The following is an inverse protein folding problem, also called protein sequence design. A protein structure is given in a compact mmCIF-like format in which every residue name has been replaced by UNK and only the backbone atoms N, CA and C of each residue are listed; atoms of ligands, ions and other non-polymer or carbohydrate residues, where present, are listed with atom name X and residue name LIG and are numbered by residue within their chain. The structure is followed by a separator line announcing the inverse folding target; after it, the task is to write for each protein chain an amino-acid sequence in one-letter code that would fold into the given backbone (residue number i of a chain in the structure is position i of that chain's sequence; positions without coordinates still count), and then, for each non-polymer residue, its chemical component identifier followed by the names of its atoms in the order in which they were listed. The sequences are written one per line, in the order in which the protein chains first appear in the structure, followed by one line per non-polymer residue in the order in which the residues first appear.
data_IF_216384712517
#
_entry.id   IF_216384712517
#
_cell.length_a   1.000
_cell.length_b   1.000
_cell.length_c   1.000
_cell.angle_alpha   90.00
_cell.angle_beta   90.00
_cell.angle_gamma   90.00
#
_symmetry.space_group_name_H-M   'P 1'
#
loop_
_entity.id
_entity.type
_entity.pdbx_description
1 polymer ?
#
# COMPACT_ATOMS: atom_id res chain seq x y z
N UNK A 1 69.95 47.09 16.25
CA UNK A 1 68.98 46.34 17.12
C UNK A 1 68.08 45.30 15.91
N UNK A 2 68.31 44.32 17.10
CA UNK A 2 67.59 43.10 16.07
C UNK A 2 66.12 43.06 15.72
N UNK A 3 65.62 42.15 15.06
CA UNK A 3 65.57 41.08 14.97
C UNK A 3 65.16 40.01 13.68
N UNK A 4 65.23 39.19 13.41
CA UNK A 4 65.58 37.58 12.59
C UNK A 4 64.04 37.22 12.12
N UNK A 5 63.60 37.17 11.01
CA UNK A 5 63.25 35.96 10.31
C UNK A 5 62.16 34.92 11.21
N UNK A 6 61.29 34.01 10.15
CA UNK A 6 61.42 33.51 8.80
C UNK A 6 60.20 33.28 8.24
N UNK A 7 59.73 33.42 6.90
CA UNK A 7 59.07 32.98 5.70
C UNK A 7 59.27 31.30 5.97
N UNK A 8 57.44 30.42 5.94
CA UNK A 8 57.31 29.47 5.82
C UNK A 8 56.56 29.29 4.49
N UNK A 9 57.51 28.36 3.74
CA UNK A 9 57.20 27.64 2.56
C UNK A 9 57.25 26.23 3.24
N UNK A 10 56.60 25.31 2.94
CA UNK A 10 56.02 24.21 2.90
C UNK A 10 55.32 23.37 1.82
N UNK A 11 56.43 22.43 0.48
CA UNK A 11 56.40 21.85 -0.50
C UNK A 11 56.09 20.20 -0.06
N UNK A 12 54.97 19.33 0.43
CA UNK A 12 54.33 17.85 0.20
C UNK A 12 54.03 17.41 -1.22
N UNK A 13 54.86 16.16 -1.07
CA UNK A 13 55.10 15.38 -2.23
C UNK A 13 53.80 14.52 -2.81
N UNK A 14 54.19 14.55 -3.82
CA UNK A 14 53.27 13.74 -5.22
C UNK A 14 53.90 12.42 -4.90
N UNK A 15 53.11 11.34 -4.37
CA UNK A 15 54.08 9.79 -4.42
C UNK A 15 52.46 8.75 -4.74
N UNK A 16 52.56 7.82 -6.09
CA UNK A 16 52.74 6.55 -5.96
C UNK A 16 51.26 5.73 -5.99
N UNK A 17 51.12 5.31 -7.38
CA UNK A 17 50.03 4.32 -7.59
C UNK A 17 49.81 3.09 -6.51
N UNK A 18 48.38 2.50 -6.22
CA UNK A 18 48.76 1.24 -5.66
C UNK A 18 47.29 0.23 -5.93
N UNK A 19 47.26 -0.54 -7.38
CA UNK A 19 46.74 -1.03 -7.43
C UNK A 19 46.32 -2.50 -6.85
N UNK A 20 45.02 -3.09 -6.20
CA UNK A 20 45.01 -3.68 -5.92
C UNK A 20 43.62 -4.60 -6.06
N UNK A 21 43.04 -6.23 -6.36
CA UNK A 21 41.48 -6.29 -6.67
C UNK A 21 41.14 -7.22 -5.26
N UNK A 22 39.63 -6.78 -5.43
CA UNK A 22 39.21 -7.96 -4.49
C UNK A 22 37.63 -6.93 -3.58
N UNK A 23 36.77 -6.65 -4.32
CA UNK A 23 35.68 -6.24 -3.68
C UNK A 23 34.27 -7.18 -3.71
N UNK A 24 34.00 -7.87 -3.44
CA UNK A 24 32.72 -8.67 -3.65
C UNK A 24 31.59 -7.32 -3.26
N UNK A 25 31.22 -6.51 -4.13
CA UNK A 25 29.67 -5.74 -3.91
C UNK A 25 29.05 -7.00 -3.78
N UNK A 26 28.36 -6.75 -2.09
CA UNK A 26 27.54 -7.32 -1.91
C UNK A 26 26.38 -7.01 -2.28
N UNK A 27 25.10 -7.03 -3.40
CA UNK A 27 23.78 -7.12 -3.31
C UNK A 27 22.97 -6.38 -2.37
N UNK A 28 23.08 -5.40 -1.87
CA UNK A 28 21.98 -4.78 -1.00
C UNK A 28 20.73 -5.10 -1.21
N UNK A 29 20.43 -6.18 -0.63
CA UNK A 29 18.71 -6.41 -1.03
C UNK A 29 17.96 -5.33 -0.20
N UNK A 30 17.38 -4.51 -0.98
CA UNK A 30 16.63 -3.35 -0.59
C UNK A 30 15.34 -3.90 -1.22
N UNK A 31 14.82 -4.80 -0.82
CA UNK A 31 13.61 -5.70 -0.47
C UNK A 31 12.76 -5.01 0.07
N UNK A 32 12.26 -3.26 -0.53
CA UNK A 32 10.71 -2.73 -0.10
C UNK A 32 9.86 -3.89 -0.24
N UNK A 33 9.03 -4.51 0.88
CA UNK A 33 7.95 -5.13 0.98
C UNK A 33 7.04 -3.95 0.43
N UNK A 34 6.68 -4.30 -0.51
CA UNK A 34 5.53 -3.56 -1.66
C UNK A 34 4.13 -4.83 -1.16
N UNK A 35 3.47 -4.27 0.05
CA UNK A 35 2.13 -4.54 0.48
C UNK A 35 1.22 -4.20 -0.89
N UNK A 36 0.75 -5.29 -1.43
CA UNK A 36 -0.11 -4.75 -2.54
C UNK A 36 -1.45 -3.79 -2.35
N UNK A 37 -0.70 -3.03 -2.50
CA UNK A 37 -2.14 -1.56 -2.31
C UNK A 37 -3.05 -1.86 -2.83
N UNK A 38 -4.11 -2.30 -1.88
CA UNK A 38 -5.28 -2.48 -2.59
C UNK A 38 -6.10 -1.86 -3.73
N UNK A 39 -6.58 -1.73 -4.68
CA UNK A 39 -7.14 -0.44 -5.75
C UNK A 39 -8.38 0.06 -5.16
N UNK A 40 -8.75 1.26 -5.55
CA UNK A 40 -9.57 2.15 -4.50
C UNK A 40 -11.20 1.31 -5.47
N UNK A 41 -12.19 1.36 -4.36
CA UNK A 41 -13.21 1.86 -5.51
C UNK A 41 -13.40 2.92 -6.06
N UNK A 42 -14.10 2.26 -7.16
CA UNK A 42 -14.23 3.89 -8.09
C UNK A 42 -16.01 4.04 -8.44
N UNK A 43 -16.56 5.19 -8.16
CA UNK A 43 -17.51 5.19 -8.43
C UNK A 43 -18.28 6.57 -9.18
N UNK A 44 -19.19 6.85 -10.32
CA UNK A 44 -19.45 7.63 -10.88
C UNK A 44 -21.18 7.96 -10.58
N UNK A 45 -21.08 8.85 -9.47
CA UNK A 45 -22.13 9.68 -8.56
C UNK A 45 -23.51 9.83 -10.06
N UNK A 46 -23.25 9.93 -11.22
CA UNK A 46 -23.84 10.00 -12.31
C UNK A 46 -24.61 9.32 -12.76
N UNK A 47 -23.97 7.79 -12.36
CA UNK A 47 -23.74 6.01 -13.21
C UNK A 47 -24.86 5.33 -12.31
N UNK A 48 -24.49 5.84 -11.14
CA UNK A 48 -24.39 4.58 -9.58
C UNK A 48 -24.30 5.19 -8.84
N UNK A 49 -25.57 5.29 -7.69
CA UNK A 49 -25.65 5.55 -6.56
C UNK A 49 -25.79 5.03 -5.39
N UNK A 50 -25.35 3.87 -5.62
CA UNK A 50 -24.61 2.83 -4.47
C UNK A 50 -23.40 2.29 -4.45
N UNK A 51 -22.82 2.16 -3.17
CA UNK A 51 -21.69 2.04 -3.28
C UNK A 51 -21.14 0.61 -2.55
N UNK A 52 -20.73 -0.32 -2.78
CA UNK A 52 -19.65 -1.42 -1.34
C UNK A 52 -18.38 -0.52 -1.32
N UNK A 53 -18.28 -0.35 0.06
CA UNK A 53 -16.55 0.53 0.32
C UNK A 53 -16.33 -0.35 1.57
N UNK A 54 -15.44 -1.74 1.18
CA UNK A 54 -14.65 -2.43 1.93
C UNK A 54 -14.16 -1.58 3.36
N UNK A 55 -13.13 -1.80 4.34
CA UNK A 55 -12.89 -1.33 5.18
C UNK A 55 -10.85 -1.69 5.08
N UNK A 56 -10.60 -0.22 5.12
CA UNK A 56 -8.92 -0.19 4.60
C UNK A 56 -8.77 0.24 2.84
N UNK A 57 -10.10 0.32 1.85
CA UNK A 57 -10.07 0.66 0.95
C UNK A 57 -10.46 2.29 1.13
N UNK A 58 -10.33 3.25 -0.24
CA UNK A 58 -11.11 4.60 -0.32
C UNK A 58 -12.26 3.93 -1.20
N UNK A 59 -13.05 4.85 -1.37
CA UNK A 59 -14.14 5.48 -2.27
C UNK A 59 -13.50 6.71 -3.35
N UNK A 60 -13.52 6.34 -4.31
CA UNK A 60 -12.84 7.47 -5.03
C UNK A 60 -13.68 7.61 -6.15
N UNK A 61 -14.60 9.02 -5.84
CA UNK A 61 -15.64 9.63 -7.22
C UNK A 61 -15.32 10.02 -8.35
N UNK A 62 -15.68 9.76 -9.38
CA UNK A 62 -15.24 10.03 -11.06
C UNK A 62 -16.34 11.10 -11.12
N UNK A 63 -15.67 12.06 -11.14
CA UNK A 63 -16.47 13.44 -11.53
C UNK A 63 -15.24 14.14 -12.35
N UNK A 64 -16.22 15.03 -13.03
CA UNK A 64 -15.59 16.37 -13.51
C UNK A 64 -15.36 17.76 -12.46
N UNK A 65 -14.42 18.45 -12.83
CA UNK A 65 -14.08 19.51 -12.11
C UNK A 65 -14.22 19.32 -10.55
N UNK A 66 -13.02 18.48 -10.01
CA UNK A 66 -13.33 17.97 -9.05
C UNK A 66 -13.11 18.27 -7.64
N UNK A 67 -12.32 19.71 -7.71
CA UNK A 67 -11.99 20.56 -6.57
C UNK A 67 -13.76 20.94 -6.50
N UNK A 68 -14.78 21.37 -7.20
CA UNK A 68 -15.99 22.01 -6.54
C UNK A 68 -16.91 20.87 -6.26
N UNK A 69 -16.49 20.01 -6.38
CA UNK A 69 -17.87 18.93 -5.17
C UNK A 69 -17.34 19.37 -3.86
N UNK A 70 -19.16 19.20 -3.16
CA UNK A 70 -19.07 18.86 -1.55
C UNK A 70 -19.73 17.76 -1.07
N UNK A 71 -19.90 17.57 -0.03
CA UNK A 71 -20.65 15.94 0.19
C UNK A 71 -20.99 16.33 2.07
N UNK A 72 -22.35 16.02 2.41
CA UNK A 72 -23.19 16.07 3.49
C UNK A 72 -23.30 14.42 3.53
N UNK A 73 -22.63 14.12 4.66
CA UNK A 73 -22.47 12.68 5.31
C UNK A 73 -23.77 12.93 6.47
N UNK A 74 -24.64 11.83 6.63
CA UNK A 74 -25.70 11.56 7.07
C UNK A 74 -25.22 11.54 8.98
N UNK A 75 -24.46 10.31 8.85
CA UNK A 75 -23.58 10.01 9.46
C UNK A 75 -22.10 9.86 9.32
N UNK A 76 -21.61 10.62 9.80
CA UNK A 76 -19.80 11.08 9.98
C UNK A 76 -19.05 10.17 10.50
N UNK A 77 -19.51 9.30 11.32
CA UNK A 77 -18.55 8.35 12.10
C UNK A 77 -18.56 7.21 11.09
N UNK A 78 -19.39 6.60 10.22
CA UNK A 78 -19.40 5.91 8.97
C UNK A 78 -18.40 5.80 8.31
N UNK A 79 -18.26 6.93 7.66
CA UNK A 79 -17.24 7.40 6.03
C UNK A 79 -16.62 9.09 6.52
N UNK A 80 -15.62 9.40 6.16
CA UNK A 80 -15.10 10.48 6.19
C UNK A 80 -14.88 10.95 4.66
N UNK A 81 -15.21 12.21 3.96
CA UNK A 81 -15.45 12.86 2.96
C UNK A 81 -13.89 13.73 2.81
N UNK A 82 -13.79 13.40 1.69
CA UNK A 82 -11.95 14.14 1.36
C UNK A 82 -12.48 15.37 0.04
N UNK A 83 -11.92 16.20 0.41
CA UNK A 83 -12.26 17.02 -1.09
C UNK A 83 -11.64 16.81 -1.92
N UNK A 84 -11.80 17.02 -3.32
CA UNK A 84 -10.88 16.53 -4.66
C UNK A 84 -10.36 17.92 -4.90
N UNK A 85 -9.57 18.28 -5.90
CA UNK A 85 -9.41 19.24 -6.42
C UNK A 85 -7.61 19.25 -6.46
N UNK A 86 -7.20 20.66 -6.76
CA UNK A 86 -5.76 20.45 -6.82
C UNK A 86 -4.68 19.79 -5.77
N UNK A 87 -3.69 19.34 -6.50
CA UNK A 87 -2.31 18.83 -5.60
C UNK A 87 -1.00 19.40 -6.07
N UNK A 88 -1.17 20.26 -6.63
CA UNK A 88 0.35 21.05 -7.32
C UNK A 88 0.14 20.70 -8.57
N UNK A 89 0.73 19.77 -9.25
CA UNK A 89 0.96 18.81 -10.19
C UNK A 89 -0.07 17.93 -10.74
N UNK A 90 -1.46 17.86 -10.25
CA UNK A 90 -2.34 16.83 -10.62
C UNK A 90 -3.79 17.09 -10.01
N UNK A 91 -4.33 16.73 -10.50
CA UNK A 91 -5.94 17.13 -9.43
C UNK A 91 -6.04 15.41 -8.58
N UNK A 92 -6.87 16.10 -7.59
CA UNK A 92 -7.57 14.61 -7.19
C UNK A 92 -8.99 14.74 -7.23
N UNK A 93 -9.26 13.54 -7.33
CA UNK A 93 -10.71 13.51 -7.23
C UNK A 93 -11.55 13.19 -5.83
N UNK A 94 -12.71 14.00 -5.89
CA UNK A 94 -13.16 13.66 -4.22
C UNK A 94 -13.29 11.97 -3.94
N UNK A 95 -13.24 11.95 -2.07
CA UNK A 95 -13.34 10.45 -2.08
C UNK A 95 -13.84 10.10 -0.48
N UNK A 96 -14.12 9.22 -0.03
CA UNK A 96 -14.79 8.55 1.33
C UNK A 96 -13.43 7.92 1.38
N UNK A 97 -12.82 7.92 3.10
CA UNK A 97 -12.55 7.21 3.97
C UNK A 97 -13.30 6.59 4.66
N UNK A 98 -13.55 4.99 4.76
CA UNK A 98 -14.42 4.38 5.74
C UNK A 98 -13.79 4.59 7.26
N UNK A 99 -14.59 4.39 7.80
CA UNK A 99 -14.24 4.51 9.24
C UNK A 99 -14.80 3.47 10.21
N UNK A 100 -15.82 2.78 9.85
CA UNK A 100 -16.66 2.20 10.66
C UNK A 100 -17.69 0.73 9.55
N UNK A 101 -17.70 -0.03 10.00
CA UNK A 101 -18.81 -0.44 8.86
C UNK A 101 -20.73 -0.41 9.59
N UNK A 102 -20.99 -0.14 8.75
CA UNK A 102 -22.93 0.13 8.59
C UNK A 102 -22.81 0.90 7.05
N UNK A 103 -24.00 1.30 7.01
CA UNK A 103 -24.69 2.14 5.79
C UNK A 103 -25.03 3.08 6.08
N UNK A 104 -24.55 4.41 5.26
CA UNK A 104 -24.58 6.04 5.40
C UNK A 104 -25.64 6.20 4.25
N UNK A 105 -25.85 7.65 4.08
CA UNK A 105 -26.23 8.63 2.96
C UNK A 105 -25.48 9.52 3.17
N UNK A 106 -25.15 9.67 2.02
CA UNK A 106 -24.30 10.83 1.74
C UNK A 106 -25.31 12.09 0.17
N UNK A 107 -25.15 12.85 0.63
CA UNK A 107 -25.88 13.64 -0.34
C UNK A 107 -24.41 14.95 -0.90
N UNK A 108 -24.36 14.67 -2.17
CA UNK A 108 -23.14 14.93 -2.76
C UNK A 108 -23.99 16.30 -3.42
N UNK A 109 -23.03 17.38 -3.38
CA UNK A 109 -23.62 18.48 -4.15
C UNK A 109 -22.12 18.91 -5.65
N UNK A 110 -22.78 18.79 -6.53
CA UNK A 110 -22.07 19.18 -7.89
C UNK A 110 -21.50 20.40 -8.17
N UNK A 111 -21.16 20.86 -9.18
CA UNK A 111 -20.23 22.19 -9.35
C UNK A 111 -21.28 23.12 -9.85
N UNK A 112 -22.57 22.58 -10.39
CA UNK A 112 -23.95 23.02 -10.71
C UNK A 112 -24.67 23.51 -9.40
N UNK A 113 -24.65 22.82 -8.07
CA UNK A 113 -25.21 22.76 -7.13
C UNK A 113 -26.43 22.50 -7.11
N UNK A 114 -26.07 20.51 -7.86
CA UNK A 114 -27.18 19.55 -7.97
C UNK A 114 -26.77 19.29 -7.05
N UNK A 115 -27.77 18.73 -6.29
CA UNK A 115 -28.03 17.60 -4.99
C UNK A 115 -27.93 16.48 -5.99
N UNK A 116 -26.90 15.13 -5.66
CA UNK A 116 -26.77 14.14 -5.89
C UNK A 116 -27.25 12.97 -4.21
N UNK A 117 -27.73 11.87 -4.44
CA UNK A 117 -28.09 11.27 -2.87
C UNK A 117 -27.56 9.78 -3.21
N UNK A 118 -26.48 9.36 -2.80
CA UNK A 118 -25.94 8.41 -2.54
C UNK A 118 -25.64 7.27 -1.49
N UNK A 119 -26.21 6.25 -1.37
CA UNK A 119 -25.58 4.80 -0.39
C UNK A 119 -24.81 4.40 -0.33
N UNK A 120 -23.78 4.65 0.46
CA UNK A 120 -22.07 3.69 1.10
C UNK A 120 -22.75 2.78 1.94
N UNK A 121 -22.23 1.88 1.63
CA UNK A 121 -22.53 0.33 2.57
C UNK A 121 -20.66 0.43 2.93
N UNK A 122 -20.65 0.68 4.07
CA UNK A 122 -19.51 0.12 4.62
C UNK A 122 -19.17 -1.43 5.08
N UNK A 123 -19.02 -2.27 4.66
CA UNK A 123 -18.92 -3.71 4.66
C UNK A 123 -17.10 -4.07 5.39
N UNK A 124 -17.24 -5.33 6.27
CA UNK A 124 -15.91 -5.67 6.69
C UNK A 124 -15.58 -6.59 5.93
N UNK A 125 -14.55 -6.46 5.40
CA UNK A 125 -13.61 -7.92 4.25
C UNK A 125 -14.20 -9.41 4.13
N UNK A 126 -15.07 -9.31 5.78
CA UNK A 126 -15.65 -10.66 6.02
C UNK A 126 -16.76 -11.21 4.96
N UNK A 127 -17.48 -9.55 4.55
CA UNK A 127 -18.53 -9.80 3.78
C UNK A 127 -18.20 -10.27 1.65
N UNK A 128 -16.81 -9.77 1.85
CA UNK A 128 -16.15 -10.28 0.07
C UNK A 128 -15.27 -10.89 0.61
N UNK A 129 -14.74 -11.95 1.00
CA UNK A 129 -13.49 -12.55 1.71
C UNK A 129 -12.71 -12.84 0.35
N UNK A 130 -13.04 -13.06 -0.86
CA UNK A 130 -12.05 -13.34 -2.00
C UNK A 130 -11.50 -11.89 -2.97
N UNK A 131 -12.00 -11.04 -2.07
CA UNK A 131 -11.83 -9.58 -2.68
C UNK A 131 -11.41 -8.48 -1.76
N UNK A 132 -11.38 -8.63 -0.46
CA UNK A 132 -11.03 -8.15 1.01
C UNK A 132 -10.51 -8.79 1.40
N UNK A 133 -8.98 -8.27 2.37
CA UNK A 133 -8.47 -9.07 3.31
C UNK A 133 -9.62 -8.53 4.20
N UNK A 134 -9.74 -9.70 5.32
CA UNK A 134 -10.50 -9.58 6.54
C UNK A 134 -9.25 -9.23 7.46
N UNK A 135 -9.61 -8.83 9.45
CA UNK A 135 -8.88 -8.90 9.45
C UNK A 135 -7.93 -10.02 10.25
N UNK A 136 -8.58 -10.98 10.19
CA UNK A 136 -8.00 -12.72 10.41
C UNK A 136 -7.20 -12.68 9.13
N UNK A 137 -7.24 -12.69 8.08
CA UNK A 137 -6.09 -12.53 6.96
C UNK A 137 -5.33 -12.23 6.42
N UNK A 138 -5.27 -10.43 7.42
CA UNK A 138 -3.96 -9.64 7.61
C UNK A 138 -3.46 -9.76 8.76
N UNK A 139 -4.15 -10.59 9.78
CA UNK A 139 -3.25 -10.94 10.87
C UNK A 139 -2.30 -12.45 11.10
N UNK A 140 -3.09 -13.26 10.31
CA UNK A 140 -2.52 -14.91 9.59
C UNK A 140 -1.18 -14.29 8.87
N UNK A 141 -1.40 -13.19 7.65
CA UNK A 141 -0.36 -12.37 7.06
C UNK A 141 0.74 -12.40 7.89
N UNK A 142 0.99 -11.55 8.84
CA UNK A 142 1.78 -11.33 10.06
C UNK A 142 2.20 -12.60 10.59
N UNK A 143 1.81 -13.42 11.33
CA UNK A 143 1.88 -14.30 12.04
C UNK A 143 2.86 -15.55 11.78
N UNK A 144 2.85 -15.33 10.23
CA UNK A 144 3.40 -16.74 9.53
C UNK A 144 5.00 -16.09 9.77
N UNK A 145 4.93 -14.96 9.88
CA UNK A 145 6.59 -14.39 9.17
C UNK A 145 7.44 -15.07 10.08
N UNK A 146 8.79 -15.77 10.13
CA UNK A 146 9.43 -16.21 10.78
C UNK A 146 8.94 -17.32 11.18
N UNK A 147 8.30 -18.30 11.12
CA UNK A 147 7.92 -19.62 10.75
C UNK A 147 8.40 -20.57 9.67
N UNK A 148 8.86 -21.47 10.05
CA UNK A 148 9.19 -22.74 8.97
C UNK A 148 8.30 -22.81 7.69
N UNK A 149 8.29 -22.90 6.63
CA UNK A 149 7.62 -23.01 5.58
C UNK A 149 6.63 -23.98 5.75
N UNK A 150 7.04 -24.84 6.57
CA UNK A 150 5.85 -26.56 6.91
C UNK A 150 4.89 -25.89 7.79
N UNK A 151 5.59 -25.12 8.99
CA UNK A 151 4.27 -24.78 9.59
C UNK A 151 3.66 -23.46 9.38
N UNK A 152 4.21 -22.77 8.38
CA UNK A 152 3.07 -21.89 8.11
C UNK A 152 2.14 -22.28 6.92
N UNK A 153 2.57 -23.23 6.38
CA UNK A 153 1.91 -23.69 5.05
C UNK A 153 0.60 -24.34 5.87
N UNK A 154 0.39 -25.02 7.29
CA UNK A 154 -0.24 -25.35 7.71
C UNK A 154 -1.54 -24.71 8.36
N UNK A 155 -1.01 -23.55 8.77
CA UNK A 155 -1.48 -22.18 9.74
C UNK A 155 -2.32 -21.63 8.23
N UNK A 156 -1.85 -21.71 7.03
CA UNK A 156 -2.63 -20.74 6.05
C UNK A 156 -3.54 -21.42 5.65
N UNK A 157 -3.29 -22.82 5.17
CA UNK A 157 -4.24 -23.90 4.81
C UNK A 157 -5.49 -24.02 5.51
N UNK A 158 -4.98 -23.97 7.15
CA UNK A 158 -5.92 -24.62 8.17
C UNK A 158 -7.15 -23.13 8.48
N UNK A 159 -6.71 -21.75 7.92
CA UNK A 159 -7.45 -21.04 7.95
C UNK A 159 -8.74 -20.33 6.70
N UNK A 160 -8.41 -21.76 5.88
CA UNK A 160 -9.37 -21.56 4.46
C UNK A 160 -8.44 -20.44 3.42
N UNK A 161 -7.43 -19.90 3.65
CA UNK A 161 -6.81 -19.76 2.58
C UNK A 161 -5.94 -20.72 1.89
N UNK A 162 -5.48 -19.91 0.55
CA UNK A 162 -4.39 -20.68 -0.41
C UNK A 162 -3.29 -20.11 -0.12
N UNK A 163 -1.93 -20.56 -0.16
CA UNK A 163 -0.77 -20.30 -0.05
C UNK A 163 -0.24 -20.36 -1.56
N UNK A 164 0.78 -19.28 -2.38
CA UNK A 164 1.41 -19.25 -3.28
C UNK A 164 2.50 -19.20 -2.87
N UNK A 165 3.92 -19.66 -3.56
CA UNK A 165 5.12 -19.50 -3.46
C UNK A 165 6.18 -17.80 -4.35
N UNK A 166 5.63 -17.04 -3.86
CA UNK A 166 6.31 -15.71 -4.77
C UNK A 166 7.97 -15.67 -4.82
N UNK A 167 8.54 -15.97 -3.70
CA UNK A 167 9.66 -16.51 -3.90
C UNK A 167 10.48 -17.23 -3.28
N UNK A 168 11.44 -18.13 -3.53
CA UNK A 168 12.18 -19.11 -2.81
C UNK A 168 13.32 -18.92 -3.09
N UNK A 169 14.57 -18.71 -2.11
CA UNK A 169 15.90 -18.48 -2.11
C UNK A 169 16.54 -17.51 -3.16
N UNK A 170 15.69 -16.36 -3.07
CA UNK A 170 15.79 -15.00 -3.99
C UNK A 170 15.63 -15.51 -5.42
N UNK A 171 15.22 -16.54 -5.77
CA UNK A 171 14.35 -16.51 -6.77
C UNK A 171 13.12 -16.14 -6.92
N UNK A 172 12.62 -15.05 -7.59
CA UNK A 172 11.46 -15.01 -8.15
C UNK A 172 10.12 -15.67 -9.29
N UNK A 173 9.54 -16.38 -8.71
CA UNK A 173 8.49 -17.31 -9.41
C UNK A 173 7.49 -16.01 -10.19
N UNK A 174 6.90 -15.95 -11.34
CA UNK A 174 6.11 -15.61 -12.08
C UNK A 174 4.35 -15.79 -11.44
N UNK A 175 3.89 -14.69 -11.37
CA UNK A 175 2.66 -14.91 -10.65
C UNK A 175 1.57 -14.29 -11.67
N UNK A 176 0.48 -14.59 -11.82
CA UNK A 176 -0.90 -14.22 -12.44
C UNK A 176 -1.18 -12.93 -11.29
N UNK A 177 -1.89 -12.36 -11.84
CA UNK A 177 -2.22 -10.90 -11.45
C UNK A 177 -3.93 -11.27 -11.41
N UNK A 178 -4.34 -12.62 -10.82
CA UNK A 178 -5.59 -12.94 -10.54
C UNK A 178 -5.63 -12.28 -8.41
N UNK A 179 -5.57 -11.18 -8.58
CA UNK A 179 -5.18 -10.89 -6.91
C UNK A 179 -6.82 -11.75 -6.11
N UNK A 180 -6.73 -12.49 -4.70
CA UNK A 180 -7.22 -12.84 -4.08
C UNK A 180 -6.88 -12.74 -2.72
N UNK A 181 -8.46 -12.35 -1.70
CA UNK A 181 -7.86 -11.96 -0.70
C UNK A 181 -8.32 -12.50 0.39
N UNK A 182 -7.99 -14.75 -0.31
CA UNK A 182 -7.53 -15.88 0.41
C UNK A 182 -6.53 -16.27 0.00
N UNK A 183 -5.65 -15.43 -0.29
CA UNK A 183 -4.19 -16.38 -1.02
C UNK A 183 -3.14 -15.37 -0.08
N UNK A 184 -2.06 -16.22 0.64
CA UNK A 184 -1.22 -15.47 0.82
C UNK A 184 -0.13 -15.93 -0.09
N UNK A 185 0.51 -15.14 -0.54
CA UNK A 185 2.12 -15.09 -0.97
C UNK A 185 2.90 -14.92 -0.21
N UNK A 186 3.62 -15.72 -0.17
CA UNK A 186 5.22 -16.21 0.91
C UNK A 186 6.56 -16.22 -0.31
N UNK A 187 7.53 -15.67 0.61
CA UNK A 187 8.55 -15.61 -0.09
C UNK A 187 9.28 -16.49 1.74
N UNK A 188 10.03 -17.23 0.48
CA UNK A 188 11.04 -17.97 1.45
C UNK A 188 12.44 -17.79 1.30
N UNK A 189 13.22 -17.64 2.20
CA UNK A 189 14.59 -18.08 2.55
C UNK A 189 15.06 -19.09 3.03
N UNK A 190 15.60 -20.04 2.59
CA UNK A 190 16.08 -21.24 3.19
C UNK A 190 14.89 -21.72 3.59
N UNK A 191 14.28 -22.41 4.54
CA UNK A 191 12.85 -22.97 5.41
C UNK A 191 12.49 -21.86 6.21
N UNK A 192 12.59 -20.90 5.83
CA UNK A 192 12.13 -20.02 6.97
C UNK A 192 11.15 -18.38 6.25
N UNK A 193 9.52 -18.48 6.24
CA UNK A 193 9.14 -17.20 5.98
C UNK A 193 9.83 -16.18 6.29
N UNK A 194 10.27 -15.28 5.16
CA UNK A 194 10.85 -14.44 5.53
C UNK A 194 9.70 -12.79 5.04
N UNK A 195 8.89 -12.87 4.51
CA UNK A 195 7.73 -11.94 4.45
C UNK A 195 6.56 -12.59 3.44
N UNK A 196 5.55 -12.24 3.95
CA UNK A 196 3.69 -12.65 3.47
C UNK A 196 3.35 -11.48 3.25
N UNK A 197 2.35 -11.40 1.96
CA UNK A 197 1.78 -10.67 1.60
C UNK A 197 0.35 -11.25 1.06
N UNK A 198 -0.49 -10.50 0.95
CA UNK A 198 -2.09 -10.80 0.46
C UNK A 198 -1.93 -10.50 -1.07
N UNK A 199 -2.64 -11.98 -1.96
CA UNK A 199 -2.80 -11.35 -3.20
C UNK A 199 -2.51 -12.54 -3.90
#
# INVERSE_FOLDING_TARGET
MRLIAPVLVSILALTGCQSSPGGSATPGSSGSATSAVLPPVMLDPNVETHAFLPMGQTLVLTVTDPGNWSAKVLDPSIVKFVKGGNQGSWDANPSFTPLKPATTLVTLTDPQGKEIQISIEVVDGADFPDLVPTKETVALSQQVIGLKEEDAVVIIKGSGCNVRIARRDKEEFVLTADYSARRINLEIDGDVVTKATIG
#
